data_IF_837399209475
#
_entry.id   IF_837399209475
#
_cell.length_a   1.000
_cell.length_b   1.000
_cell.length_c   1.000
_cell.angle_alpha   90.00
_cell.angle_beta   90.00
_cell.angle_gamma   90.00
#
_symmetry.space_group_name_H-M   'P 1'
#
loop_
_entity.id
_entity.type
_entity.pdbx_description
1 polymer ?
#
# COMPACT_ATOMS: atom_id res chain seq x y z
N UNK A 1 -8.96 -5.91 -9.57
CA UNK A 1 -10.04 -5.78 -9.26
C UNK A 1 -11.57 -5.84 -10.18
N UNK A 2 -11.83 -6.41 -10.69
CA UNK A 2 -13.07 -6.27 -11.09
C UNK A 2 -14.69 -6.69 -10.67
N UNK A 3 -15.61 -5.59 -10.00
CA UNK A 3 -16.68 -5.83 -9.51
C UNK A 3 -17.67 -6.30 -10.46
N UNK A 4 -18.91 -6.92 -10.74
CA UNK A 4 -19.77 -6.98 -11.24
C UNK A 4 -20.86 -7.22 -10.13
N UNK A 5 -21.97 -6.31 -10.83
CA UNK A 5 -23.28 -6.34 -10.22
C UNK A 5 -24.15 -6.67 -10.88
N UNK A 6 -25.07 -7.38 -11.09
CA UNK A 6 -26.00 -7.88 -11.69
C UNK A 6 -27.38 -7.15 -10.62
N UNK A 7 -27.42 -5.72 -11.79
CA UNK A 7 -28.46 -4.94 -11.88
C UNK A 7 -30.23 -5.27 -12.32
N UNK A 8 -31.14 -5.17 -11.61
CA UNK A 8 -32.59 -5.12 -12.65
C UNK A 8 -32.79 -4.15 -13.65
N UNK A 9 -33.10 -4.62 -14.95
CA UNK A 9 -32.79 -3.62 -16.43
C UNK A 9 -34.06 -2.25 -15.83
N UNK A 10 -34.84 -1.94 -14.95
CA UNK A 10 -35.54 -1.02 -14.53
C UNK A 10 -34.76 0.30 -13.90
N UNK A 11 -33.66 -0.60 -12.72
CA UNK A 11 -33.00 0.52 -12.08
C UNK A 11 -31.68 0.66 -12.85
N UNK A 12 -31.39 0.08 -13.51
CA UNK A 12 -29.91 0.20 -14.42
C UNK A 12 -30.41 1.83 -15.07
N UNK A 13 -31.59 1.47 -16.06
CA UNK A 13 -31.90 2.13 -16.83
C UNK A 13 -32.51 3.57 -15.75
N UNK A 14 -32.55 3.84 -15.29
CA UNK A 14 -32.71 4.74 -13.81
C UNK A 14 -31.41 5.01 -13.51
N UNK A 15 -30.93 4.36 -13.60
CA UNK A 15 -28.57 4.70 -13.31
C UNK A 15 -28.62 5.14 -13.99
N UNK A 16 -28.44 5.10 -15.16
CA UNK A 16 -27.70 5.42 -17.09
C UNK A 16 -28.62 6.88 -17.11
N UNK A 17 -29.74 6.93 -16.86
CA UNK A 17 -30.37 8.56 -16.95
C UNK A 17 -30.41 9.50 -15.95
N UNK A 18 -29.88 8.75 -14.75
CA UNK A 18 -29.24 9.73 -13.92
C UNK A 18 -27.97 10.46 -14.04
N UNK A 19 -27.52 9.34 -14.61
CA UNK A 19 -25.49 9.55 -14.88
C UNK A 19 -25.57 10.60 -16.06
N UNK A 20 -26.42 10.66 -17.51
CA UNK A 20 -26.83 11.39 -18.22
C UNK A 20 -27.17 12.81 -17.62
N UNK A 21 -28.14 13.00 -16.90
CA UNK A 21 -28.60 14.03 -16.45
C UNK A 21 -27.56 14.95 -15.65
N UNK A 22 -26.69 14.12 -14.79
CA UNK A 22 -25.92 14.41 -13.53
C UNK A 22 -24.59 15.22 -14.50
N UNK A 23 -24.03 14.49 -15.66
CA UNK A 23 -23.18 14.42 -16.32
C UNK A 23 -21.82 13.92 -15.66
N UNK A 24 -22.08 12.88 -14.62
CA UNK A 24 -21.29 11.61 -14.03
C UNK A 24 -21.40 10.22 -14.86
N UNK A 25 -20.08 9.62 -14.87
CA UNK A 25 -20.13 8.51 -14.62
C UNK A 25 -20.89 7.85 -14.41
N UNK A 26 -21.65 6.57 -15.01
CA UNK A 26 -22.74 5.59 -13.78
C UNK A 26 -21.74 4.75 -12.92
N UNK A 27 -20.68 4.65 -13.05
CA UNK A 27 -19.74 3.78 -12.03
C UNK A 27 -19.73 4.67 -10.75
N UNK A 28 -19.61 6.35 -10.89
CA UNK A 28 -18.85 7.23 -10.17
C UNK A 28 -20.38 7.36 -9.11
N UNK A 29 -21.53 7.07 -9.55
CA UNK A 29 -23.21 7.34 -8.77
C UNK A 29 -23.17 6.15 -8.04
N UNK A 30 -22.46 4.71 -8.55
CA UNK A 30 -22.66 3.50 -8.03
C UNK A 30 -22.22 3.50 -6.94
N UNK A 31 -20.72 4.09 -6.84
CA UNK A 31 -19.44 3.69 -5.93
C UNK A 31 -20.56 4.76 -4.69
N UNK A 32 -21.16 6.18 -5.31
CA UNK A 32 -21.26 7.48 -4.24
C UNK A 32 -22.67 6.52 -3.12
N UNK A 33 -23.45 5.77 -4.47
CA UNK A 33 -24.73 5.43 -3.17
C UNK A 33 -24.49 4.08 -2.55
N UNK A 34 -23.41 3.66 -2.81
CA UNK A 34 -22.78 2.50 -2.01
C UNK A 34 -21.70 2.63 -1.02
N UNK A 35 -20.84 4.15 -0.98
CA UNK A 35 -20.69 4.59 0.13
C UNK A 35 -21.41 5.02 1.18
N UNK A 36 -22.66 5.59 0.78
CA UNK A 36 -23.54 6.04 1.79
C UNK A 36 -24.49 5.08 2.38
N UNK A 37 -24.68 3.98 1.53
CA UNK A 37 -24.97 2.76 2.76
C UNK A 37 -24.26 1.90 3.38
N UNK A 38 -22.99 2.09 3.00
CA UNK A 38 -21.71 1.91 3.92
C UNK A 38 -22.04 2.33 5.46
N UNK A 39 -22.40 1.77 6.57
CA UNK A 39 -22.48 2.86 7.58
C UNK A 39 -20.91 3.39 7.74
N UNK A 40 -21.13 4.72 8.28
CA UNK A 40 -19.81 5.75 8.85
C UNK A 40 -19.00 5.28 9.64
N UNK A 41 -19.04 3.99 9.80
CA UNK A 41 -17.77 3.48 10.22
C UNK A 41 -16.96 3.17 9.67
N UNK A 42 -16.78 4.23 8.26
CA UNK A 42 -15.15 4.87 8.30
C UNK A 42 -14.58 5.48 9.60
N UNK A 43 -15.11 5.59 10.95
CA UNK A 43 -14.09 5.77 12.10
C UNK A 43 -13.34 4.25 12.23
N UNK A 44 -13.67 3.32 11.40
CA UNK A 44 -12.46 2.07 11.76
C UNK A 44 -11.67 2.03 9.83
N UNK A 45 -11.40 3.60 9.86
CA UNK A 45 -9.87 3.38 8.85
C UNK A 45 -9.49 2.71 9.84
N UNK A 46 -8.44 1.45 9.43
CA UNK A 46 -7.83 0.59 9.88
C UNK A 46 -6.51 1.89 10.73
N UNK A 47 -6.67 2.21 11.58
CA UNK A 47 -5.73 3.39 12.05
C UNK A 47 -4.68 2.41 12.84
N UNK A 48 -3.54 1.87 12.47
CA UNK A 48 -2.36 1.86 13.33
C UNK A 48 -2.51 2.04 14.89
N UNK A 49 -2.77 1.02 15.37
CA UNK A 49 -2.61 1.35 17.06
C UNK A 49 -1.63 2.38 17.45
N UNK A 50 -1.61 3.35 18.27
CA UNK A 50 -0.44 4.31 18.82
C UNK A 50 0.86 3.40 19.26
N UNK A 51 0.89 2.07 19.91
CA UNK A 51 1.55 0.74 20.07
C UNK A 51 2.87 0.81 18.80
N UNK A 52 1.72 0.12 17.32
CA UNK A 52 2.51 0.16 16.71
C UNK A 52 2.83 1.44 15.68
N UNK A 53 2.30 2.66 15.90
CA UNK A 53 2.87 4.01 15.52
C UNK A 53 4.12 4.56 16.05
N UNK A 54 4.35 4.17 18.00
CA UNK A 54 5.11 4.87 18.53
C UNK A 54 6.31 3.76 18.83
N UNK A 55 6.17 2.57 17.86
CA UNK A 55 7.30 1.26 17.83
C UNK A 55 8.96 1.77 18.15
N UNK A 56 9.51 2.50 18.68
CA UNK A 56 10.91 2.34 18.93
C UNK A 56 11.53 0.73 18.62
N UNK A 57 12.41 0.40 17.82
CA UNK A 57 13.52 -0.32 17.57
C UNK A 57 14.15 -0.32 18.35
N UNK A 58 14.22 -1.55 19.36
CA UNK A 58 15.27 -1.94 20.72
C UNK A 58 15.75 -3.20 19.55
N UNK A 59 16.72 -3.14 18.38
CA UNK A 59 16.97 -4.58 17.29
C UNK A 59 18.00 -5.57 18.67
N UNK A 60 17.95 -6.11 18.86
CA UNK A 60 18.40 -7.21 19.48
C UNK A 60 20.03 -7.74 18.63
N UNK A 61 19.70 -6.91 17.53
CA UNK A 61 20.96 -6.70 16.66
C UNK A 61 21.56 -5.63 16.99
N UNK A 62 23.37 -5.46 16.92
CA UNK A 62 24.02 -4.25 16.84
C UNK A 62 23.47 -3.23 15.67
N UNK A 63 23.98 -2.66 15.74
CA UNK A 63 23.56 -1.25 14.76
C UNK A 63 24.30 -1.58 13.51
N UNK A 64 23.70 -1.34 12.13
CA UNK A 64 24.46 -1.38 10.94
C UNK A 64 25.91 -1.07 10.72
N UNK A 65 26.87 -0.02 11.26
CA UNK A 65 27.76 0.66 11.69
C UNK A 65 28.50 0.05 12.67
N UNK A 66 27.96 -1.03 13.33
CA UNK A 66 29.11 -2.48 14.07
C UNK A 66 29.81 -3.24 12.91
N UNK A 67 29.03 -3.82 11.88
CA UNK A 67 30.25 -4.64 10.51
C UNK A 67 30.69 -3.48 9.79
N UNK A 68 30.91 -2.40 10.35
CA UNK A 68 31.25 -1.74 9.01
C UNK A 68 33.31 -2.24 9.07
N UNK A 69 33.96 -2.51 9.91
CA UNK A 69 34.75 -2.86 10.21
C UNK A 69 35.05 -4.12 9.92
N UNK A 70 34.02 -5.15 9.55
CA UNK A 70 34.11 -6.49 8.61
C UNK A 70 34.14 -6.23 6.90
N UNK A 71 33.34 -5.07 6.83
CA UNK A 71 33.75 -4.97 5.33
C UNK A 71 34.71 -4.29 4.79
N UNK A 72 35.86 -3.54 5.67
CA UNK A 72 36.82 -3.32 5.40
C UNK A 72 37.75 -4.30 5.47
N UNK A 73 38.04 -5.10 6.25
CA UNK A 73 38.75 -7.08 5.82
C UNK A 73 38.47 -7.18 4.46
N UNK A 74 37.38 -7.29 4.03
CA UNK A 74 37.81 -7.55 2.52
C UNK A 74 38.46 -7.09 1.69
N UNK A 75 39.09 -5.93 1.77
CA UNK A 75 39.38 -4.91 0.85
C UNK A 75 41.47 -5.11 1.12
N UNK A 76 41.49 -6.27 1.85
CA UNK A 76 43.23 -6.70 2.05
C UNK A 76 43.09 -7.93 1.39
N UNK A 77 42.79 -7.87 0.40
CA UNK A 77 43.63 -9.72 -0.38
C UNK A 77 45.18 -9.68 -0.05
N UNK A 78 45.44 -10.87 0.26
CA UNK A 78 46.66 -11.54 0.70
C UNK A 78 47.96 -11.23 -0.89
N UNK A 79 48.50 -10.75 -0.50
CA UNK A 79 50.16 -10.59 -1.53
C UNK A 79 49.41 -11.45 -3.02
N UNK A 80 49.95 -10.69 -3.93
CA UNK A 80 49.80 -11.23 -5.52
C UNK A 80 51.66 -11.70 -5.44
N UNK A 81 51.62 -12.98 -5.64
CA UNK A 81 53.03 -13.50 -5.90
C UNK A 81 53.27 -13.92 -7.01
N UNK A 82 52.80 -12.93 -8.14
CA UNK A 82 53.06 -13.02 -9.47
C UNK A 82 53.55 -11.68 -10.10
N UNK A 83 55.36 -11.43 -9.84
CA UNK A 83 55.17 -10.22 -11.22
C UNK A 83 56.06 -11.06 -11.76
N UNK A 84 55.67 -11.13 -13.48
CA UNK A 84 56.49 -11.66 -14.05
C UNK A 84 58.18 -10.00 -14.32
N UNK A 85 59.28 -10.86 -15.01
CA UNK A 85 60.35 -10.55 -14.94
C UNK A 85 61.42 -11.50 -15.58
#
# INVERSE_FOLDING_TARGET
MQITIDLPPDLEQALIRQADRSNIPLETLILQALLQEIPTKLDSIPRWSDAVLSYKETPDFPAFESYRSELDDNNRSPENPCSYR
#
